data_IF_815704280379
#
_entry.id   IF_815704280379
#
_cell.length_a   1.000
_cell.length_b   1.000
_cell.length_c   1.000
_cell.angle_alpha   90.00
_cell.angle_beta   90.00
_cell.angle_gamma   90.00
#
_symmetry.space_group_name_H-M   'P 1'
#
loop_
_entity.id
_entity.type
_entity.pdbx_description
1 polymer ?
#
# COMPACT_ATOMS: atom_id res chain seq x y z
N UNK A 1 54.38 -9.66 -37.70
CA UNK A 1 55.35 -10.63 -37.16
C UNK A 1 54.22 -10.80 -35.46
N UNK A 2 53.55 -12.21 -35.65
CA UNK A 2 53.93 -13.42 -35.08
C UNK A 2 54.15 -13.46 -33.65
N UNK A 3 53.28 -14.39 -33.04
CA UNK A 3 51.98 -15.02 -33.34
C UNK A 3 50.86 -15.74 -32.18
N UNK A 4 49.85 -15.92 -32.40
CA UNK A 4 49.23 -16.68 -31.24
C UNK A 4 49.14 -18.08 -31.61
N UNK A 5 48.91 -18.63 -30.03
CA UNK A 5 48.42 -19.65 -29.93
C UNK A 5 47.43 -19.92 -29.03
N UNK A 6 46.67 -20.18 -29.19
CA UNK A 6 45.39 -21.43 -29.32
C UNK A 6 45.19 -22.18 -28.37
N UNK A 7 43.82 -22.65 -27.73
CA UNK A 7 43.00 -23.14 -26.99
C UNK A 7 43.35 -25.28 -26.86
N UNK A 8 43.56 -25.52 -25.76
CA UNK A 8 42.68 -26.91 -25.81
C UNK A 8 42.23 -26.84 -23.88
N UNK A 9 41.09 -27.18 -23.34
CA UNK A 9 40.29 -28.04 -24.35
C UNK A 9 39.65 -29.10 -24.26
N UNK A 10 39.43 -29.39 -22.06
CA UNK A 10 38.23 -30.55 -21.75
C UNK A 10 38.05 -30.19 -20.27
N UNK A 11 37.34 -29.98 -19.86
CA UNK A 11 36.17 -30.75 -18.74
C UNK A 11 34.82 -30.68 -18.26
N UNK A 12 33.65 -30.31 -18.57
CA UNK A 12 32.76 -30.04 -18.46
C UNK A 12 32.36 -31.18 -17.15
N UNK A 13 32.21 -31.05 -15.93
CA UNK A 13 31.81 -31.60 -14.38
C UNK A 13 31.81 -31.44 -13.43
N UNK A 14 31.34 -30.21 -13.00
CA UNK A 14 30.68 -30.06 -11.78
C UNK A 14 30.85 -28.21 -11.23
N UNK A 15 29.40 -27.70 -11.81
CA UNK A 15 28.70 -26.47 -11.32
C UNK A 15 27.03 -26.72 -11.35
N UNK A 16 27.04 -27.54 -10.44
CA UNK A 16 25.30 -27.50 -10.08
C UNK A 16 25.48 -27.60 -8.05
N UNK A 17 25.06 -26.28 -8.09
CA UNK A 17 24.21 -26.53 -6.56
C UNK A 17 24.62 -24.63 -5.84
N UNK A 18 23.54 -24.12 -5.63
CA UNK A 18 23.38 -23.09 -4.79
C UNK A 18 23.71 -21.46 -5.38
N UNK A 19 23.40 -21.34 -6.94
CA UNK A 19 22.75 -20.00 -7.14
C UNK A 19 21.66 -19.57 -6.76
N UNK A 20 21.19 -18.99 -6.31
CA UNK A 20 19.73 -18.15 -5.76
C UNK A 20 20.33 -16.67 -6.15
N UNK A 21 19.07 -16.47 -7.42
CA UNK A 21 19.27 -15.38 -8.51
C UNK A 21 18.99 -14.29 -8.02
N UNK A 22 19.52 -13.17 -7.84
CA UNK A 22 18.65 -12.04 -7.19
C UNK A 22 18.07 -10.91 -8.21
N UNK A 23 16.48 -11.37 -8.45
CA UNK A 23 15.80 -10.89 -9.75
C UNK A 23 15.12 -8.96 -9.67
N UNK A 24 16.05 -8.34 -8.96
CA UNK A 24 15.53 -7.13 -8.72
C UNK A 24 16.26 -5.82 -9.55
N UNK A 25 16.48 -5.90 -10.78
CA UNK A 25 17.44 -5.04 -11.55
C UNK A 25 17.18 -5.23 -12.93
N UNK A 26 15.74 -4.77 -13.53
CA UNK A 26 15.64 -4.08 -15.08
C UNK A 26 14.08 -3.93 -15.30
N UNK A 27 13.72 -3.15 -14.66
CA UNK A 27 12.01 -1.90 -14.89
C UNK A 27 12.33 -0.95 -14.77
N UNK A 28 13.05 0.02 -16.04
CA UNK A 28 12.87 1.53 -15.94
C UNK A 28 12.85 1.86 -17.99
N UNK A 29 12.75 2.68 -18.29
CA UNK A 29 12.11 2.92 -19.36
C UNK A 29 11.10 1.91 -20.33
N UNK A 30 10.09 2.52 -21.14
CA UNK A 30 9.92 2.71 -21.92
C UNK A 30 8.74 3.33 -22.47
N UNK A 31 8.29 4.22 -23.32
CA UNK A 31 7.51 5.00 -23.52
C UNK A 31 7.41 5.28 -25.00
N UNK A 32 6.33 4.86 -25.79
CA UNK A 32 5.50 5.49 -27.19
C UNK A 32 4.06 5.04 -27.17
N UNK A 33 3.34 6.04 -28.18
CA UNK A 33 1.97 6.07 -28.40
C UNK A 33 1.46 4.95 -29.40
N UNK A 34 0.18 4.73 -30.17
CA UNK A 34 -0.33 3.82 -30.42
C UNK A 34 -0.43 3.76 -31.81
N UNK A 35 -0.55 2.60 -32.56
CA UNK A 35 -0.89 2.52 -33.94
C UNK A 35 -2.44 1.19 -34.26
N UNK A 36 -3.44 2.03 -34.68
CA UNK A 36 -4.38 1.25 -35.37
C UNK A 36 -4.69 0.20 -36.52
N UNK A 37 -4.70 -0.67 -36.51
CA UNK A 37 -5.95 -1.25 -37.97
C UNK A 37 -6.71 -2.35 -37.58
N UNK A 38 -7.78 -2.36 -38.32
CA UNK A 38 -8.23 -3.26 -39.18
C UNK A 38 -9.03 -4.63 -38.63
N UNK A 39 -10.51 -4.65 -38.89
CA UNK A 39 -11.20 -6.10 -39.23
C UNK A 39 -11.07 -6.06 -40.26
N UNK A 40 -11.24 -7.28 -40.92
CA UNK A 40 -12.51 -7.83 -41.30
C UNK A 40 -12.92 -9.50 -40.33
N UNK A 41 -13.91 -10.29 -40.70
CA UNK A 41 -15.26 -9.87 -41.77
C UNK A 41 -16.37 -11.05 -41.07
N UNK A 42 -17.30 -10.93 -42.17
CA UNK A 42 -18.45 -12.10 -41.63
C UNK A 42 -18.14 -13.32 -42.39
N UNK A 43 -19.37 -14.23 -42.27
CA UNK A 43 -20.92 -14.78 -42.33
C UNK A 43 -21.01 -15.63 -41.98
N UNK A 44 -22.72 -15.73 -41.78
CA UNK A 44 -23.49 -16.80 -41.46
C UNK A 44 -22.98 -17.97 -40.82
N UNK A 45 -24.49 -18.61 -40.11
CA UNK A 45 -25.64 -18.89 -40.05
C UNK A 45 -26.38 -19.71 -40.95
N UNK A 46 -27.22 -20.73 -40.34
CA UNK A 46 -28.40 -21.81 -40.13
C UNK A 46 -28.91 -22.41 -39.12
N UNK A 47 -29.81 -21.81 -39.12
CA UNK A 47 -31.22 -23.19 -38.10
C UNK A 47 -32.29 -22.77 -39.18
N UNK A 48 -33.72 -23.33 -38.73
CA UNK A 48 -33.59 -24.71 -37.44
C UNK A 48 -34.42 -25.87 -38.36
N UNK A 49 -34.68 -27.01 -37.60
CA UNK A 49 -36.33 -27.76 -37.46
C UNK A 49 -36.52 -28.86 -36.70
N UNK A 50 -37.47 -28.85 -36.11
CA UNK A 50 -38.30 -30.09 -35.69
C UNK A 50 -38.16 -31.22 -35.09
N UNK A 51 -38.59 -31.92 -34.52
CA UNK A 51 -40.14 -32.13 -33.66
C UNK A 51 -40.47 -32.67 -32.08
N UNK A 52 -41.09 -31.92 -31.27
CA UNK A 52 -41.92 -33.47 -30.64
C UNK A 52 -42.97 -34.45 -31.01
N UNK A 53 -43.55 -35.48 -30.77
CA UNK A 53 -43.79 -35.74 -29.21
C UNK A 53 -43.51 -37.09 -28.74
N UNK A 54 -43.75 -37.33 -27.52
CA UNK A 54 -45.35 -37.36 -26.47
C UNK A 54 -44.82 -38.20 -25.35
N UNK A 55 -46.21 -37.87 -24.36
CA UNK A 55 -46.74 -39.00 -23.73
C UNK A 55 -45.90 -40.20 -22.83
N UNK A 56 -45.44 -40.19 -21.61
CA UNK A 56 -47.00 -40.92 -20.27
C UNK A 56 -46.35 -40.72 -18.87
N UNK A 57 -47.33 -40.12 -17.68
CA UNK A 57 -47.33 -40.66 -16.89
C UNK A 57 -48.44 -41.56 -16.20
N UNK A 58 -47.32 -42.53 -15.16
CA UNK A 58 -48.54 -42.42 -13.71
C UNK A 58 -47.91 -42.66 -12.67
N UNK A 59 -48.99 -42.08 -11.31
CA UNK A 59 -49.18 -42.24 -10.03
C UNK A 59 -47.71 -42.77 -9.06
N UNK A 60 -47.85 -42.06 -8.25
CA UNK A 60 -47.85 -42.09 -6.90
C UNK A 60 -46.69 -43.58 -6.70
N UNK A 61 -45.63 -43.18 -5.63
CA UNK A 61 -45.65 -44.27 -3.95
C UNK A 61 -45.42 -43.01 -2.78
N UNK A 62 -45.96 -42.74 -2.16
CA UNK A 62 -45.49 -41.95 -0.55
C UNK A 62 -44.65 -43.37 0.16
N UNK A 63 -43.19 -42.46 -0.32
CA UNK A 63 -42.63 -43.47 0.85
C UNK A 63 -42.18 -42.33 2.06
N UNK A 64 -42.63 -42.43 3.26
CA UNK A 64 -42.51 -42.05 4.49
C UNK A 64 -41.11 -42.05 5.18
N UNK A 65 -39.64 -41.61 4.10
CA UNK A 65 -38.56 -41.29 4.85
C UNK A 65 -38.16 -40.45 5.49
N UNK A 66 -37.82 -40.82 6.97
CA UNK A 66 -37.33 -39.96 8.32
C UNK A 66 -35.73 -39.60 7.77
N UNK A 67 -36.03 -38.63 7.31
CA UNK A 67 -34.80 -38.07 6.91
C UNK A 67 -34.16 -36.93 8.20
N UNK A 68 -33.10 -37.91 8.64
CA UNK A 68 -32.44 -37.49 9.60
C UNK A 68 -31.98 -36.66 9.41
N UNK A 69 -31.36 -35.30 10.35
CA UNK A 69 -30.98 -33.97 10.50
C UNK A 69 -29.26 -34.24 10.09
N UNK A 70 -29.11 -33.28 8.86
CA UNK A 70 -27.81 -33.90 8.25
C UNK A 70 -26.73 -33.38 9.13
N UNK A 71 -25.86 -34.26 9.31
CA UNK A 71 -24.97 -34.38 10.01
C UNK A 71 -23.90 -33.15 9.78
N UNK A 72 -23.63 -32.22 10.31
CA UNK A 72 -22.71 -30.65 10.06
C UNK A 72 -21.55 -31.48 9.61
N UNK A 73 -21.39 -31.11 7.66
CA UNK A 73 -20.38 -31.71 7.02
C UNK A 73 -18.77 -31.04 7.58
N UNK A 74 -18.05 -32.22 8.13
CA UNK A 74 -17.35 -31.63 8.54
C UNK A 74 -16.23 -30.21 7.57
N UNK A 75 -15.75 -29.22 7.95
CA UNK A 75 -15.39 -28.36 7.33
C UNK A 75 -14.11 -28.83 6.99
N UNK A 76 -13.44 -28.57 5.61
CA UNK A 76 -12.48 -28.76 5.33
C UNK A 76 -11.42 -27.90 6.22
N UNK A 77 -10.27 -28.56 6.65
CA UNK A 77 -9.36 -27.60 7.34
C UNK A 77 -8.70 -26.83 6.09
N UNK A 78 -9.10 -25.29 6.85
CA UNK A 78 -8.50 -24.28 6.12
C UNK A 78 -7.33 -24.14 5.73
N UNK A 79 -7.00 -24.02 4.17
CA UNK A 79 -6.17 -24.04 3.37
C UNK A 79 -5.42 -22.60 3.16
N UNK A 80 -3.74 -22.57 3.01
CA UNK A 80 -3.51 -20.88 2.82
C UNK A 80 -3.53 -20.55 1.24
N UNK A 81 -4.02 -19.39 1.06
CA UNK A 81 -3.75 -19.12 -0.06
C UNK A 81 -2.82 -18.23 -0.49
N UNK A 82 -2.35 -17.49 -1.65
CA UNK A 82 -1.54 -16.79 -1.53
C UNK A 82 -1.48 -16.17 -3.54
N UNK A 83 -1.89 -14.53 -3.46
CA UNK A 83 -2.08 -14.17 -4.74
C UNK A 83 -0.85 -12.81 -4.46
N UNK A 84 -0.36 -12.62 -5.49
CA UNK A 84 0.86 -11.78 -5.54
C UNK A 84 0.32 -10.58 -6.88
N UNK A 85 0.15 -9.23 -7.47
CA UNK A 85 -0.03 -8.41 -8.16
C UNK A 85 1.12 -6.63 -7.66
N UNK A 86 0.49 -6.02 -9.15
CA UNK A 86 1.27 -4.52 -8.90
C UNK A 86 0.10 -3.76 -8.74
N UNK A 87 -0.05 -2.91 -7.87
CA UNK A 87 -1.34 -2.17 -7.81
C UNK A 87 -0.11 -1.04 -7.36
N UNK A 88 -1.25 0.58 -7.25
CA UNK A 88 -0.79 1.79 -6.36
C UNK A 88 0.80 2.08 -7.21
N UNK A 89 1.42 1.59 -8.09
CA UNK A 89 2.71 1.21 -8.23
C UNK A 89 3.83 0.49 -7.08
N UNK A 90 3.18 -0.33 -6.35
CA UNK A 90 4.08 -1.07 -5.12
C UNK A 90 3.62 -2.63 -6.04
N UNK A 91 4.37 -3.63 -5.46
CA UNK A 91 3.89 -4.90 -5.09
C UNK A 91 3.07 -5.28 -4.41
N UNK A 92 1.96 -5.89 -4.41
CA UNK A 92 0.42 -6.21 -3.61
C UNK A 92 0.78 -8.13 -3.49
N UNK A 93 0.56 -8.23 -2.25
CA UNK A 93 0.55 -9.93 -1.90
C UNK A 93 -0.70 -9.85 -0.96
N UNK A 94 -1.47 -10.91 -1.12
CA UNK A 94 -2.38 -10.93 -0.25
C UNK A 94 -2.42 -12.63 -0.19
N UNK A 95 -2.22 -12.99 1.04
CA UNK A 95 -2.10 -13.95 2.06
C UNK A 95 -3.84 -14.61 2.45
N UNK A 96 -4.32 -15.70 2.58
CA UNK A 96 -5.74 -15.92 3.84
C UNK A 96 -5.69 -17.77 3.61
N UNK A 97 -6.58 -17.74 4.23
CA UNK A 97 -6.66 -18.95 4.99
C UNK A 97 -8.31 -18.95 4.75
N UNK A 98 -8.42 -20.25 4.16
CA UNK A 98 -9.98 -20.70 3.96
C UNK A 98 -9.95 -22.28 3.10
N UNK A 99 -11.09 -23.10 3.40
CA UNK A 99 -10.91 -24.50 3.17
C UNK A 99 -11.55 -24.66 1.58
N UNK A 100 -12.03 -23.62 0.75
CA UNK A 100 -13.20 -23.48 -0.59
C UNK A 100 -11.43 -22.28 -1.04
N UNK A 101 -11.07 -23.09 -1.99
CA UNK A 101 -9.88 -21.92 -3.15
C UNK A 101 -10.93 -21.26 -4.05
N UNK A 102 -11.95 -21.65 -4.80
CA UNK A 102 -12.72 -20.56 -5.47
C UNK A 102 -13.47 -19.52 -4.81
N UNK A 103 -13.83 -19.74 -2.94
CA UNK A 103 -14.04 -18.61 -2.51
C UNK A 103 -12.64 -17.75 -2.48
N UNK A 104 -11.51 -17.91 -2.11
CA UNK A 104 -10.28 -17.49 -1.93
C UNK A 104 -10.30 -16.61 -2.78
N UNK A 105 -10.17 -17.33 -4.34
CA UNK A 105 -9.73 -16.74 -5.75
C UNK A 105 -10.53 -15.39 -5.84
N UNK A 106 -11.61 -15.73 -5.54
CA UNK A 106 -12.70 -14.47 -5.13
C UNK A 106 -12.91 -13.49 -4.74
N UNK A 107 -12.56 -13.41 -3.24
CA UNK A 107 -12.60 -12.88 -2.03
C UNK A 107 -10.42 -11.90 -2.88
N UNK A 108 -9.48 -12.71 -3.04
CA UNK A 108 -8.54 -11.99 -3.30
C UNK A 108 -9.10 -11.29 -4.80
N UNK A 109 -9.71 -11.66 -5.66
CA UNK A 109 -10.13 -11.08 -7.27
C UNK A 109 -10.83 -9.30 -6.88
N UNK A 110 -11.49 -9.68 -6.11
CA UNK A 110 -12.68 -8.40 -5.34
C UNK A 110 -11.63 -7.38 -4.69
N UNK A 111 -10.26 -7.71 -3.99
CA UNK A 111 -10.16 -7.10 -3.11
C UNK A 111 -9.52 -6.46 -3.78
N UNK A 112 -8.60 -7.12 -5.08
CA UNK A 112 -7.67 -6.32 -5.88
C UNK A 112 -8.05 -5.35 -6.56
N UNK A 113 -9.30 -5.66 -7.28
CA UNK A 113 -9.87 -4.63 -7.87
C UNK A 113 -10.52 -3.44 -6.80
N UNK A 114 -11.07 -3.66 -5.94
CA UNK A 114 -11.40 -2.46 -5.02
C UNK A 114 -9.91 -1.43 -5.10
N UNK A 115 -8.60 -2.25 -4.86
CA UNK A 115 -7.49 -1.34 -4.54
C UNK A 115 -7.12 -0.62 -6.01
N UNK A 116 -7.36 -1.37 -7.42
CA UNK A 116 -7.53 -0.45 -8.63
C UNK A 116 -8.39 0.26 -8.71
N UNK A 117 -9.86 0.47 -7.96
CA UNK A 117 -10.42 1.48 -8.06
C UNK A 117 -10.29 2.64 -7.09
N UNK A 118 -9.48 2.45 -6.24
CA UNK A 118 -9.01 3.50 -5.03
C UNK A 118 -8.21 4.26 -5.67
N UNK A 119 -7.46 3.71 -6.61
CA UNK A 119 -5.93 3.68 -7.11
C UNK A 119 -6.47 5.42 -8.40
N UNK A 120 -7.83 4.82 -9.26
CA UNK A 120 -8.17 5.20 -10.10
C UNK A 120 -8.74 6.62 -9.09
N UNK A 121 -8.97 6.98 -8.02
CA UNK A 121 -9.33 8.41 -6.86
C UNK A 121 -8.40 8.96 -6.52
N UNK A 122 -7.51 8.10 -5.89
CA UNK A 122 -6.21 9.13 -5.27
C UNK A 122 -4.93 9.43 -5.53
N UNK A 123 -4.54 8.80 -7.20
CA UNK A 123 -3.81 8.71 -8.07
C UNK A 123 -3.11 10.14 -8.45
N UNK A 124 -2.31 10.94 -7.47
CA UNK A 124 -1.80 12.36 -8.26
C UNK A 124 -0.97 12.13 -9.61
N UNK A 125 -0.56 11.18 -9.94
CA UNK A 125 0.11 10.60 -11.22
C UNK A 125 -1.08 10.87 -12.69
N UNK A 126 -1.87 10.23 -12.27
CA UNK A 126 -3.07 9.90 -13.31
C UNK A 126 -3.63 11.26 -13.79
N UNK A 127 -3.99 11.34 -14.81
CA UNK A 127 -4.23 13.00 -15.20
C UNK A 127 -5.60 12.52 -15.02
N UNK A 128 -6.46 11.70 -15.16
CA UNK A 128 -7.94 11.24 -15.04
C UNK A 128 -8.30 11.11 -13.64
N UNK A 129 -7.83 10.93 -13.24
CA UNK A 129 -7.88 10.53 -11.39
C UNK A 129 -9.10 11.65 -10.66
N UNK A 130 -9.97 10.98 -9.68
CA UNK A 130 -11.15 12.28 -9.30
C UNK A 130 -9.84 13.50 -8.33
N UNK A 131 -9.01 13.04 -7.89
CA UNK A 131 -7.99 13.94 -7.22
C UNK A 131 -7.34 14.87 -7.70
N UNK A 132 -7.15 14.44 -9.30
CA UNK A 132 -6.49 15.51 -10.75
C UNK A 132 -7.74 16.33 -11.13
N UNK A 133 -8.85 15.81 -11.24
CA UNK A 133 -10.02 16.70 -11.62
C UNK A 133 -10.38 17.48 -10.40
N UNK A 134 -10.25 16.71 -9.10
CA UNK A 134 -10.44 18.13 -7.94
C UNK A 134 -9.14 19.33 -7.91
N UNK A 135 -8.04 18.63 -8.38
CA UNK A 135 -6.84 19.70 -8.28
C UNK A 135 -6.88 20.85 -9.25
N UNK A 136 -7.78 20.38 -10.38
CA UNK A 136 -7.93 21.95 -11.83
C UNK A 136 -9.08 22.87 -11.26
N UNK A 137 -9.56 22.44 -10.72
CA UNK A 137 -10.55 23.62 -9.74
C UNK A 137 -9.96 24.57 -8.53
N UNK A 138 -8.65 24.09 -8.09
CA UNK A 138 -7.69 25.01 -7.38
C UNK A 138 -7.77 26.37 -7.42
N UNK A 139 -8.35 27.08 -7.01
CA UNK A 139 -8.06 28.62 -6.61
C UNK A 139 -9.43 29.12 -7.50
N UNK A 140 -10.02 28.56 -7.81
CA UNK A 140 -11.25 28.83 -9.25
C UNK A 140 -12.55 29.45 -8.16
N UNK A 141 -12.51 29.09 -6.93
CA UNK A 141 -13.60 29.86 -6.21
C UNK A 141 -15.10 28.23 -6.40
N UNK A 142 -14.71 27.24 -7.14
CA UNK A 142 -15.56 25.89 -7.08
C UNK A 142 -15.99 25.26 -6.67
N UNK A 143 -17.01 25.07 -5.41
CA UNK A 143 -17.18 23.90 -5.27
C UNK A 143 -16.92 22.78 -5.75
N UNK A 144 -16.45 21.35 -5.27
CA UNK A 144 -16.68 19.86 -6.21
C UNK A 144 -16.98 19.09 -5.44
N UNK A 145 -18.27 18.36 -5.86
CA UNK A 145 -18.76 17.21 -5.16
C UNK A 145 -17.49 16.20 -5.18
N UNK A 146 -17.22 15.24 -4.46
CA UNK A 146 -16.29 14.02 -3.99
C UNK A 146 -16.88 12.57 -3.88
N UNK A 147 -16.30 12.14 -4.33
CA UNK A 147 -16.72 9.97 -3.61
C UNK A 147 -16.27 10.01 -2.51
N UNK A 148 -17.29 8.93 -1.76
CA UNK A 148 -17.10 9.32 -0.23
C UNK A 148 -16.00 8.35 0.30
N UNK A 149 -14.87 7.78 -0.51
CA UNK A 149 -13.22 7.89 -0.60
C UNK A 149 -12.63 8.83 -0.59
N UNK A 150 -12.97 9.74 -1.48
CA UNK A 150 -12.23 11.18 -1.53
C UNK A 150 -12.06 12.15 -0.55
N UNK A 151 -13.57 11.80 0.23
CA UNK A 151 -14.05 12.47 1.61
C UNK A 151 -13.87 11.98 2.59
N UNK A 152 -13.31 10.46 2.82
CA UNK A 152 -13.17 10.30 4.25
C UNK A 152 -11.65 10.18 3.73
N UNK A 153 -10.72 9.76 3.30
CA UNK A 153 -9.34 10.07 3.09
C UNK A 153 -8.98 11.80 3.43
N UNK A 154 -9.91 12.21 2.67
CA UNK A 154 -9.33 14.12 2.99
C UNK A 154 -9.82 14.37 4.36
N UNK A 155 -10.70 14.02 4.53
CA UNK A 155 -11.16 14.34 6.20
C UNK A 155 -10.53 13.71 7.32
N UNK A 156 -10.07 12.81 7.15
CA UNK A 156 -9.37 11.69 7.60
C UNK A 156 -7.74 12.71 7.79
N UNK A 157 -7.09 12.98 6.93
CA UNK A 157 -5.76 13.53 6.30
C UNK A 157 -5.73 15.32 7.07
N UNK A 158 -6.84 15.71 6.78
CA UNK A 158 -6.85 16.98 7.12
C UNK A 158 -6.88 16.81 8.55
N UNK A 159 -7.69 15.97 9.81
CA UNK A 159 -7.21 15.95 11.31
C UNK A 159 -5.89 15.52 11.70
N UNK A 160 -5.77 14.89 10.84
CA UNK A 160 -3.84 14.10 11.05
C UNK A 160 -3.21 15.70 11.33
N UNK A 161 -3.09 16.15 9.54
CA UNK A 161 -2.57 17.71 9.31
C UNK A 161 -2.61 18.78 10.54
N UNK A 162 -3.77 18.73 11.46
CA UNK A 162 -4.37 19.72 12.28
C UNK A 162 -3.98 19.37 13.33
N UNK A 163 -3.36 18.06 13.81
CA UNK A 163 -2.90 17.76 14.98
C UNK A 163 -1.32 17.75 15.03
N UNK A 164 -0.87 17.61 14.14
CA UNK A 164 0.24 17.40 13.73
C UNK A 164 0.93 18.96 12.96
N UNK A 165 0.07 19.82 13.15
CA UNK A 165 0.67 21.01 13.18
C UNK A 165 1.27 21.22 11.54
N UNK A 166 0.73 20.37 10.80
CA UNK A 166 1.81 20.56 9.35
C UNK A 166 2.55 19.84 9.20
N UNK A 167 2.93 18.98 10.21
CA UNK A 167 4.09 18.12 9.60
C UNK A 167 4.08 16.74 8.63
N UNK A 168 2.89 16.32 8.93
CA UNK A 168 1.77 15.83 8.11
C UNK A 168 1.14 16.76 6.99
N UNK A 169 0.97 16.56 5.49
CA UNK A 169 -0.21 17.39 4.72
C UNK A 169 -0.10 17.10 3.27
N UNK A 170 -1.28 16.35 2.89
CA UNK A 170 -2.24 16.00 1.97
C UNK A 170 -1.95 16.90 0.58
N UNK A 171 -1.15 17.88 1.30
CA UNK A 171 -1.54 19.38 0.04
C UNK A 171 -0.51 19.59 -0.09
N UNK A 172 1.08 18.98 -0.15
CA UNK A 172 2.26 18.97 0.13
C UNK A 172 2.95 18.64 -1.50
N UNK A 173 1.66 18.12 -2.55
CA UNK A 173 1.81 18.02 -3.71
C UNK A 173 2.48 18.59 -5.04
N UNK A 174 2.57 20.35 -4.88
CA UNK A 174 3.52 20.95 -5.61
C UNK A 174 5.12 20.75 -5.22
N UNK A 175 5.70 20.91 -3.91
CA UNK A 175 6.68 20.44 -3.18
C UNK A 175 6.87 19.22 -3.38
N UNK A 176 6.18 17.68 -3.47
CA UNK A 176 7.10 16.94 -3.61
C UNK A 176 7.44 16.73 -5.38
N UNK A 177 5.92 17.34 -6.21
CA UNK A 177 6.59 17.43 -7.67
C UNK A 177 7.92 17.66 -7.93
N UNK A 178 8.23 19.11 -6.91
CA UNK A 178 9.73 19.23 -6.99
C UNK A 178 10.45 18.36 -6.77
N UNK A 179 10.74 17.62 -5.43
CA UNK A 179 11.55 16.25 -5.05
C UNK A 179 12.02 15.54 -5.81
N UNK A 180 10.32 15.13 -6.67
CA UNK A 180 10.56 13.79 -7.48
C UNK A 180 11.06 14.42 -9.19
N UNK A 181 11.05 15.32 -9.39
CA UNK A 181 12.24 16.27 -10.40
C UNK A 181 13.54 16.09 -9.70
N UNK A 182 13.50 16.83 -8.84
CA UNK A 182 15.22 16.84 -7.99
C UNK A 182 16.10 15.56 -7.93
N UNK A 183 15.23 14.40 -7.41
CA UNK A 183 15.74 12.87 -7.65
C UNK A 183 16.38 12.55 -9.27
N UNK A 184 15.50 12.55 -10.47
CA UNK A 184 15.13 12.08 -11.46
C UNK A 184 16.65 12.78 -12.12
N UNK A 185 16.65 14.44 -11.60
CA UNK A 185 17.82 14.59 -12.46
C UNK A 185 18.90 15.23 -11.93
N UNK A 186 19.35 15.00 -10.11
CA UNK A 186 20.08 14.92 -9.47
C UNK A 186 20.59 15.88 -8.97
N UNK A 187 19.84 17.40 -9.08
CA UNK A 187 19.95 18.64 -9.30
C UNK A 187 18.91 19.42 -8.07
N UNK A 188 19.27 20.55 -7.60
CA UNK A 188 18.27 21.01 -6.79
C UNK A 188 17.68 21.97 -7.36
N UNK A 189 16.38 22.34 -7.83
CA UNK A 189 15.13 22.66 -7.98
C UNK A 189 15.89 24.66 -7.40
N UNK A 190 15.95 25.71 -8.27
CA UNK A 190 15.98 26.87 -8.13
C UNK A 190 14.92 27.43 -6.99
N UNK A 191 15.48 28.12 -6.15
CA UNK A 191 14.85 28.54 -4.42
C UNK A 191 13.24 28.88 -4.76
N UNK A 192 13.21 30.03 -5.49
CA UNK A 192 12.12 30.85 -6.10
C UNK A 192 10.78 29.36 -6.39
N UNK A 193 10.97 28.12 -6.67
CA UNK A 193 10.27 27.23 -7.55
C UNK A 193 9.42 26.97 -5.83
N UNK A 194 10.51 26.64 -4.78
CA UNK A 194 9.83 26.16 -3.66
C UNK A 194 9.21 27.42 -2.89
N UNK A 195 9.68 28.57 -3.28
CA UNK A 195 9.15 29.38 -2.72
C UNK A 195 6.95 29.65 -3.43
N UNK A 196 7.24 29.34 -4.51
CA UNK A 196 6.10 29.17 -5.36
C UNK A 196 5.08 27.98 -4.77
N UNK A 197 6.08 26.73 -4.55
CA UNK A 197 5.23 25.68 -4.61
C UNK A 197 5.02 26.17 -2.84
N UNK A 198 5.06 26.51 -1.88
CA UNK A 198 4.72 26.85 -0.87
C UNK A 198 3.84 27.73 -0.65
N UNK A 199 3.43 28.46 -1.62
CA UNK A 199 2.26 29.60 -1.63
C UNK A 199 1.19 28.55 -1.82
N UNK A 200 1.17 27.57 -2.45
CA UNK A 200 -0.16 26.09 -2.84
C UNK A 200 0.36 25.33 -1.50
N UNK A 201 0.74 25.17 -0.76
CA UNK A 201 0.95 24.02 0.32
C UNK A 201 -0.09 24.72 1.54
N UNK A 202 -0.62 23.88 2.37
CA UNK A 202 -1.53 24.61 3.31
C UNK A 202 -3.02 23.61 3.96
N UNK A 203 -2.77 22.64 4.64
CA UNK A 203 -4.28 22.01 4.75
C UNK A 203 -5.45 22.86 5.07
N UNK A 204 -5.04 24.36 5.72
CA UNK A 204 -6.15 25.28 5.84
C UNK A 204 -6.53 25.59 4.75
N UNK A 205 -5.86 25.42 4.03
CA UNK A 205 -6.76 26.06 2.21
C UNK A 205 -7.50 24.91 1.48
N UNK A 206 -7.91 23.92 2.20
CA UNK A 206 -8.94 22.68 1.83
C UNK A 206 -10.23 23.43 2.56
N UNK A 207 -10.87 23.75 1.81
CA UNK A 207 -12.38 23.80 2.63
C UNK A 207 -13.47 22.58 2.23
N UNK A 208 -14.14 21.91 3.54
CA UNK A 208 -14.77 20.66 3.26
C UNK A 208 -16.66 21.35 3.95
N UNK A 209 -17.62 20.78 2.96
CA UNK A 209 -18.51 21.27 2.79
C UNK A 209 -19.69 20.09 3.09
N UNK A 210 -19.61 19.54 4.38
CA UNK A 210 -20.32 18.36 4.83
C UNK A 210 -21.62 17.62 4.60
N UNK A 211 -22.48 18.92 4.46
CA UNK A 211 -23.92 18.93 3.69
C UNK A 211 -23.68 18.66 2.47
N UNK A 212 -22.92 19.31 1.73
CA UNK A 212 -22.86 18.89 0.21
C UNK A 212 -22.21 17.08 -0.29
N UNK A 213 -21.32 16.62 0.77
CA UNK A 213 -20.10 16.02 0.28
C UNK A 213 -19.03 16.73 -0.80
N UNK A 214 -18.79 18.13 -0.40
CA UNK A 214 -18.26 18.94 -1.29
C UNK A 214 -16.86 19.85 -0.75
N UNK A 215 -15.70 19.77 -1.49
CA UNK A 215 -14.32 19.84 -1.39
C UNK A 215 -14.22 21.38 -1.98
N UNK A 216 -13.80 22.09 -1.84
CA UNK A 216 -13.13 23.44 -2.55
C UNK A 216 -11.46 23.86 -2.08
N UNK A 217 -10.89 23.84 -3.54
CA UNK A 217 -9.44 23.91 -2.65
C UNK A 217 -8.77 25.40 -3.11
N UNK A 218 -8.52 26.33 -2.01
CA UNK A 218 -9.02 27.63 -2.06
C UNK A 218 -7.61 28.65 -2.72
N UNK A 219 -6.66 27.97 -2.85
CA UNK A 219 -5.24 28.76 -3.74
C UNK A 219 -4.90 28.67 -4.88
N UNK A 220 -4.53 29.24 -5.77
CA UNK A 220 -4.25 28.53 -7.46
C UNK A 220 -3.12 27.22 -6.78
N UNK A 221 -2.88 26.62 -7.52
CA UNK A 221 -2.19 25.62 -7.89
C UNK A 221 -1.63 24.75 -6.97
N UNK A 222 -2.79 24.50 -6.14
CA UNK A 222 -2.81 23.47 -4.96
C UNK A 222 -2.79 22.15 -5.27
N UNK A 223 -1.82 21.35 -4.96
CA UNK A 223 -1.77 19.79 -5.37
C UNK A 223 -2.01 18.77 -4.37
N UNK A 224 -3.14 17.73 -4.18
CA UNK A 224 -3.52 16.64 -3.21
C UNK A 224 -1.83 15.60 -3.47
N UNK A 225 -1.53 15.43 -2.67
CA UNK A 225 -0.44 13.71 -2.54
C UNK A 225 -1.00 12.99 -1.63
N UNK A 226 -1.34 11.92 -1.42
CA UNK A 226 -1.81 10.52 -0.66
C UNK A 226 -1.24 9.63 -0.45
N UNK A 227 -0.07 9.60 -1.18
CA UNK A 227 0.83 9.06 -0.73
C UNK A 227 1.61 8.26 0.38
N UNK A 228 1.30 9.12 1.36
CA UNK A 228 1.47 9.12 2.81
C UNK A 228 0.19 8.32 3.96
N UNK A 229 -0.60 7.51 3.01
CA UNK A 229 -1.95 7.30 3.66
C UNK A 229 -2.87 6.89 2.90
N UNK A 230 -2.68 6.81 1.18
CA UNK A 230 -3.54 6.13 0.49
C UNK A 230 -3.39 4.38 0.02
N UNK A 231 -2.11 3.82 0.94
CA UNK A 231 -1.97 2.45 0.73
C UNK A 231 -2.48 1.88 1.69
N UNK A 232 -2.52 2.53 3.05
CA UNK A 232 -3.21 2.09 4.33
C UNK A 232 -4.81 2.05 4.12
N UNK A 233 -4.99 3.31 3.53
CA UNK A 233 -7.04 2.68 3.12
C UNK A 233 -7.44 2.09 2.32
N UNK A 234 -6.69 1.54 1.65
CA UNK A 234 -6.35 0.25 -0.14
C UNK A 234 -6.61 -0.93 0.57
N UNK A 235 -5.33 -1.08 1.85
CA UNK A 235 -5.26 -2.18 2.82
C UNK A 235 -6.72 -2.20 3.71
N UNK A 236 -6.92 -1.71 3.90
CA UNK A 236 -8.32 -1.43 4.84
C UNK A 236 -9.19 -1.87 4.01
N UNK A 237 -9.59 -1.10 2.54
CA UNK A 237 -11.20 -1.66 2.26
C UNK A 237 -10.52 -2.99 1.44
N UNK A 238 -9.63 -3.37 1.40
CA UNK A 238 -8.90 -4.89 0.91
C UNK A 238 -9.53 -6.04 1.99
N UNK A 239 -8.84 -5.65 3.07
CA UNK A 239 -9.39 -6.56 4.28
C UNK A 239 -11.20 -6.40 4.60
N UNK A 240 -11.61 -5.28 4.29
CA UNK A 240 -13.20 -5.03 4.69
C UNK A 240 -14.03 -6.26 3.12
N UNK A 241 -13.21 -6.23 1.82
CA UNK A 241 -13.76 -6.81 1.12
C UNK A 241 -13.75 -8.86 1.37
N UNK A 242 -12.45 -8.92 2.06
CA UNK A 242 -11.87 -10.44 2.17
C UNK A 242 -13.07 -10.74 3.04
N UNK A 243 -13.39 -10.16 4.54
CA UNK A 243 -14.36 -10.27 5.35
C UNK A 243 -15.60 -10.53 4.64
N UNK A 244 -16.23 -9.57 4.02
CA UNK A 244 -17.78 -9.33 3.75
C UNK A 244 -17.95 -10.79 2.39
N UNK A 245 -16.64 -11.16 1.72
CA UNK A 245 -16.63 -12.66 1.19
C UNK A 245 -16.22 -13.29 1.91
N UNK A 246 -16.49 -13.91 3.16
CA UNK A 246 -16.53 -14.99 3.96
C UNK A 246 -15.00 -15.20 4.26
N UNK A 247 -13.99 -14.33 4.07
CA UNK A 247 -12.44 -15.09 4.07
C UNK A 247 -11.84 -13.64 5.21
N UNK A 248 -12.30 -13.75 6.53
CA UNK A 248 -11.84 -12.94 7.91
C UNK A 248 -9.95 -13.03 7.85
N UNK A 249 -9.84 -14.26 7.88
CA UNK A 249 -8.21 -14.78 8.10
C UNK A 249 -7.64 -14.29 6.95
N UNK A 250 -6.91 -12.89 6.52
CA UNK A 250 -6.20 -12.31 5.83
C UNK A 250 -4.95 -11.46 5.70
N UNK A 251 -3.99 -11.46 5.33
CA UNK A 251 -2.78 -10.43 5.55
C UNK A 251 -3.03 -9.74 4.04
N UNK A 252 -3.08 -8.15 4.32
CA UNK A 252 -2.68 -7.99 3.04
C UNK A 252 -1.35 -7.27 3.13
N UNK A 253 -0.77 -7.10 1.65
CA UNK A 253 0.97 -6.16 2.13
C UNK A 253 0.83 -5.33 1.08
N UNK A 254 0.71 -4.62 0.94
CA UNK A 254 0.89 -3.14 -0.49
C UNK A 254 2.38 -2.69 -0.21
N UNK A 255 3.28 -2.59 -0.98
CA UNK A 255 4.47 -1.99 -0.62
C UNK A 255 5.25 -2.27 0.38
N UNK A 256 4.62 -2.89 1.48
CA UNK A 256 5.93 -3.12 2.96
C UNK A 256 4.59 -2.36 3.97
N UNK A 257 3.44 -1.83 3.20
CA UNK A 257 2.67 -1.63 4.76
C UNK A 257 1.36 -2.80 4.55
N UNK A 258 1.15 -2.90 5.73
CA UNK A 258 0.73 -4.08 6.06
C UNK A 258 -1.41 -4.11 6.36
N UNK A 259 -2.03 -4.66 6.59
CA UNK A 259 -3.16 -5.17 7.17
C UNK A 259 -3.57 -6.81 7.15
N UNK A 260 -3.56 -6.53 8.89
CA UNK A 260 -4.07 -8.25 9.31
C UNK A 260 -5.04 -8.21 9.93
N UNK A 261 -6.32 -9.20 9.43
CA UNK A 261 -7.25 -9.51 9.45
C UNK A 261 -7.08 -10.37 10.85
N UNK A 262 -7.76 -11.21 11.25
CA UNK A 262 -7.83 -12.61 11.69
C UNK A 262 -6.94 -13.35 11.52
N UNK A 263 -6.32 -14.05 12.86
CA UNK A 263 -5.22 -14.77 12.86
C UNK A 263 -5.14 -15.31 12.00
N UNK A 264 -4.05 -16.37 11.35
CA UNK A 264 -4.33 -18.08 10.90
C UNK A 264 -4.53 -19.14 11.74
N UNK A 265 -5.29 -20.19 11.23
CA UNK A 265 -6.02 -21.48 11.99
C UNK A 265 -5.12 -21.89 13.03
N UNK A 266 -4.16 -22.22 12.63
CA UNK A 266 -2.79 -22.98 13.58
C UNK A 266 -2.30 -21.73 14.26
N UNK A 267 -2.36 -20.50 14.58
CA UNK A 267 -1.72 -19.68 15.61
C UNK A 267 -2.61 -18.80 15.54
N UNK A 268 -2.45 -18.26 17.28
CA UNK A 268 -2.85 -16.67 17.52
C UNK A 268 -2.71 -15.46 17.17
N UNK A 269 -2.04 -15.50 16.32
CA UNK A 269 -1.10 -14.43 15.98
C UNK A 269 -0.40 -14.25 14.59
N UNK A 270 -0.62 -12.90 13.40
CA UNK A 270 0.25 -13.28 12.55
C UNK A 270 1.88 -13.02 13.12
N UNK A 271 2.95 -13.37 12.61
CA UNK A 271 3.94 -13.30 12.42
C UNK A 271 5.14 -12.17 11.46
N UNK A 272 5.22 -11.10 12.13
CA UNK A 272 5.76 -9.61 10.70
C UNK A 272 7.21 -9.11 11.25
N UNK A 273 8.31 -9.78 10.68
CA UNK A 273 9.65 -9.19 10.65
C UNK A 273 9.30 -7.28 10.24
N UNK A 274 10.23 -6.85 11.43
CA UNK A 274 10.69 -5.28 11.05
C UNK A 274 11.79 -5.42 10.57
N UNK A 275 12.48 -4.40 9.70
CA UNK A 275 13.69 -4.77 8.92
C UNK A 275 14.84 -4.06 9.75
N UNK A 276 16.34 -4.26 10.20
CA UNK A 276 17.55 -3.77 9.99
C UNK A 276 17.65 -2.97 9.24
N UNK A 277 17.58 -1.55 9.90
CA UNK A 277 18.36 -0.65 8.90
C UNK A 277 19.54 -0.66 8.02
N UNK A 278 20.27 -1.39 8.07
CA UNK A 278 21.54 -1.83 7.51
C UNK A 278 21.13 -3.07 6.66
N UNK A 279 21.10 -3.21 4.65
CA UNK A 279 21.13 -4.39 3.97
C UNK A 279 22.16 -5.12 4.66
N UNK A 280 21.57 -6.27 4.14
CA UNK A 280 22.03 -7.50 5.03
C UNK A 280 22.29 -7.91 6.44
N UNK A 281 21.47 -7.26 7.22
CA UNK A 281 21.14 -7.81 8.76
C UNK A 281 20.15 -8.29 8.96
N UNK A 282 19.96 -9.01 10.14
CA UNK A 282 18.84 -9.65 10.29
C UNK A 282 17.54 -9.25 11.12
N UNK A 283 16.65 -9.09 10.83
CA UNK A 283 15.48 -8.48 11.22
C UNK A 283 15.48 -8.14 13.23
N UNK A 284 15.75 -7.66 13.66
CA UNK A 284 16.05 -7.50 15.17
C UNK A 284 14.77 -7.29 16.43
N UNK A 285 13.20 -6.92 15.28
CA UNK A 285 11.91 -6.59 15.93
C UNK A 285 11.03 -7.45 15.17
N UNK A 286 10.15 -8.09 15.73
CA UNK A 286 8.73 -8.69 15.69
C UNK A 286 7.79 -8.25 15.92
N UNK A 287 6.67 -8.21 15.29
CA UNK A 287 4.93 -7.85 15.71
C UNK A 287 4.18 -9.11 15.21
N UNK A 288 3.59 -9.20 16.45
CA UNK A 288 2.87 -10.87 16.59
C UNK A 288 1.57 -10.62 17.13
N UNK A 289 0.77 -10.18 16.08
CA UNK A 289 -0.89 -9.05 16.00
C UNK A 289 -1.44 -10.32 15.30
N UNK A 290 -2.93 -9.46 15.28
CA UNK A 290 -3.93 -9.93 14.39
C UNK A 290 -5.06 -8.35 14.71
N UNK A 291 -5.72 -8.24 13.66
CA UNK A 291 -6.65 -6.75 13.52
C UNK A 291 -6.03 -5.37 13.86
N UNK A 292 -5.19 -5.58 13.12
CA UNK A 292 -4.57 -4.43 13.07
C UNK A 292 -4.07 -3.80 11.58
N UNK A 293 -3.23 -2.66 11.82
CA UNK A 293 -2.18 -1.68 10.46
C UNK A 293 -0.76 -1.87 11.15
N UNK A 294 -0.04 -2.44 10.40
CA UNK A 294 1.58 -2.02 10.53
C UNK A 294 1.85 -1.41 9.13
N UNK A 295 2.71 0.14 9.29
CA UNK A 295 3.05 0.64 8.05
C UNK A 295 4.73 0.92 8.49
N UNK A 296 5.54 1.07 7.45
CA UNK A 296 7.02 1.38 7.96
C UNK A 296 6.91 2.31 6.69
N UNK A 297 7.47 3.67 7.25
CA UNK A 297 7.84 5.01 6.51
C UNK A 297 9.26 4.98 7.20
N UNK A 298 10.20 4.48 5.81
CA UNK A 298 11.77 5.05 5.60
C UNK A 298 11.93 4.92 4.46
N UNK A 299 12.87 5.70 4.20
CA UNK A 299 14.25 6.48 3.22
C UNK A 299 15.11 5.70 2.65
N UNK A 300 15.44 4.33 2.96
CA UNK A 300 16.52 3.46 3.01
C UNK A 300 16.51 3.34 0.87
N UNK A 301 15.07 3.31 0.25
CA UNK A 301 15.43 2.92 -0.83
C UNK A 301 14.80 4.34 -2.05
N UNK A 302 14.88 5.67 -1.47
CA UNK A 302 13.68 6.43 -1.79
C UNK A 302 14.43 7.82 -1.29
N UNK A 303 16.12 8.28 -1.53
CA UNK A 303 16.88 9.43 -1.17
C UNK A 303 17.20 9.70 -2.56
N UNK A 304 17.68 10.68 -2.23
CA UNK A 304 19.16 11.48 -3.30
C UNK A 304 19.83 12.09 -2.68
N UNK A 305 20.89 12.31 -3.26
CA UNK A 305 22.63 13.26 -3.08
C UNK A 305 22.80 13.98 -3.80
N UNK A 306 22.74 15.41 -3.34
CA UNK A 306 22.61 16.93 -4.32
C UNK A 306 23.99 17.67 -3.18
N UNK A 307 24.58 17.98 -3.37
CA UNK A 307 25.89 18.75 -3.25
C UNK A 307 26.50 17.89 -2.08
N UNK A 308 26.45 16.44 -1.46
CA UNK A 308 27.28 15.97 -1.10
C UNK A 308 26.22 15.69 0.23
N UNK A 309 25.00 16.47 0.22
CA UNK A 309 24.04 16.38 0.98
C UNK A 309 22.70 15.19 0.65
N UNK A 310 22.43 14.54 1.55
CA UNK A 310 21.18 13.62 1.27
C UNK A 310 19.72 13.67 1.54
N UNK A 311 18.87 13.79 1.10
CA UNK A 311 17.62 13.52 0.88
C UNK A 311 16.81 13.23 0.63
N UNK A 312 15.97 12.58 1.64
CA UNK A 312 14.29 11.48 1.89
C UNK A 312 13.36 12.14 0.54
N UNK A 313 12.82 11.03 0.41
CA UNK A 313 11.37 11.44 -0.15
C UNK A 313 10.47 11.61 0.30
N UNK A 314 10.57 11.55 1.84
CA UNK A 314 9.74 12.26 2.74
C UNK A 314 10.05 13.68 3.09
N UNK A 315 9.60 14.24 3.06
CA UNK A 315 9.51 15.96 2.81
C UNK A 315 8.52 16.66 3.94
N UNK A 316 9.18 17.50 4.52
CA UNK A 316 8.77 18.29 6.13
C UNK A 316 7.74 18.56 4.62
N UNK A 317 6.53 18.97 5.11
CA UNK A 317 5.91 20.54 4.36
C UNK A 317 6.02 22.05 4.97
N UNK A 318 6.08 21.98 5.88
CA UNK A 318 6.51 23.22 6.40
C UNK A 318 7.81 23.93 5.80
N UNK A 319 9.03 22.83 5.77
CA UNK A 319 10.12 23.34 5.28
C UNK A 319 10.27 23.30 3.94
N UNK A 320 9.22 22.70 3.43
CA UNK A 320 9.48 21.60 1.81
C UNK A 320 10.50 21.30 1.69
N UNK A 321 11.45 20.50 2.69
CA UNK A 321 12.88 19.93 2.36
C UNK A 321 12.84 18.84 2.70
N UNK A 322 13.47 17.59 2.02
CA UNK A 322 13.65 16.41 2.52
C UNK A 322 14.59 15.97 3.61
N UNK A 323 13.65 15.28 4.38
CA UNK A 323 14.20 14.89 5.30
C UNK A 323 16.07 14.46 5.15
N UNK A 324 16.75 14.72 6.03
CA UNK A 324 18.36 14.36 6.10
C UNK A 324 18.70 13.59 6.53
N UNK A 325 18.30 13.23 8.10
CA UNK A 325 18.46 12.07 8.90
C UNK A 325 18.23 11.08 8.05
N UNK A 326 18.83 9.49 8.10
CA UNK A 326 18.60 8.41 8.13
C UNK A 326 17.53 7.55 9.36
N UNK A 327 16.33 7.94 8.83
CA UNK A 327 15.18 6.65 9.67
C UNK A 327 13.93 5.76 9.22
N UNK A 328 14.07 5.10 9.79
CA UNK A 328 12.98 4.16 9.82
C UNK A 328 11.85 4.37 11.04
N UNK A 329 10.54 4.08 9.92
CA UNK A 329 9.52 4.48 11.06
C UNK A 329 8.35 3.22 11.09
N UNK A 330 8.03 2.43 12.08
CA UNK A 330 7.45 1.75 11.70
C UNK A 330 5.96 1.89 13.22
N UNK A 331 5.17 1.68 12.48
CA UNK A 331 4.24 2.07 13.37
C UNK A 331 3.05 0.55 13.43
N UNK A 332 2.43 0.14 14.57
CA UNK A 332 1.06 -0.81 14.56
C UNK A 332 0.06 0.04 15.07
N UNK A 333 -0.89 0.07 14.33
CA UNK A 333 -2.50 0.32 14.95
C UNK A 333 -3.82 -0.25 14.99
N UNK A 334 -4.70 0.24 14.94
CA UNK A 334 -5.92 -0.50 14.63
C UNK A 334 -6.51 -0.52 13.83
N UNK A 335 -5.53 0.06 12.32
CA UNK A 335 -6.28 -0.27 10.87
C UNK A 335 -4.82 0.88 10.58
N UNK A 336 -4.73 0.31 9.11
CA UNK A 336 -3.57 0.59 7.98
C UNK A 336 -3.59 1.87 7.56
N UNK A 337 -4.98 2.66 7.61
CA UNK A 337 -4.48 4.13 7.40
C UNK A 337 -4.17 5.03 8.40
N UNK A 338 -4.51 4.57 9.46
CA UNK A 338 -3.83 5.18 10.85
C UNK A 338 -2.37 5.40 10.81
N UNK A 339 -1.65 3.79 10.56
CA UNK A 339 -0.62 3.50 10.71
C UNK A 339 0.40 4.29 9.58
N UNK A 340 -0.07 3.80 7.97
CA UNK A 340 0.73 4.81 6.88
C UNK A 340 1.23 6.17 7.22
N UNK A 341 -0.41 6.46 7.85
CA UNK A 341 -0.15 8.14 7.94
C UNK A 341 0.73 8.63 9.34
N UNK A 342 0.36 8.14 10.40
CA UNK A 342 1.09 8.35 11.79
C UNK A 342 3.25 7.72 11.59
N UNK A 343 3.23 6.56 10.71
CA UNK A 343 4.65 6.83 10.38
C UNK A 343 5.02 7.79 9.39
N UNK A 344 4.52 8.23 8.69
CA UNK A 344 5.10 9.16 8.04
C UNK A 344 5.30 10.48 8.68
N UNK A 345 4.31 10.94 9.75
CA UNK A 345 3.86 12.29 10.37
C UNK A 345 4.89 12.06 11.50
N UNK A 346 4.97 11.00 12.17
CA UNK A 346 6.29 10.70 13.14
C UNK A 346 7.69 10.91 12.36
N UNK A 347 8.32 10.04 11.13
CA UNK A 347 8.99 11.22 10.24
C UNK A 347 9.72 12.37 10.42
N UNK A 348 8.63 12.92 10.68
CA UNK A 348 8.80 14.31 10.06
C UNK A 348 8.65 15.04 11.57
N UNK A 349 7.75 14.74 12.49
CA UNK A 349 7.76 15.13 13.53
C UNK A 349 9.31 14.86 14.83
N UNK A 350 10.24 13.67 14.17
CA UNK A 350 11.04 13.33 15.07
C UNK A 350 10.89 12.16 15.83
N UNK A 351 11.79 11.33 17.05
CA UNK A 351 11.43 10.73 18.01
C UNK A 351 10.80 11.38 19.33
N UNK A 352 10.94 12.14 19.47
CA UNK A 352 10.75 12.77 20.89
C UNK A 352 9.46 13.17 20.77
N UNK A 353 9.10 14.16 19.81
CA UNK A 353 7.41 14.53 19.55
C UNK A 353 7.01 13.36 19.03
N UNK A 354 7.39 12.64 18.34
CA UNK A 354 6.56 11.94 17.66
C UNK A 354 6.44 10.73 18.23
N UNK A 355 6.95 10.56 18.75
CA UNK A 355 6.08 8.88 20.01
C UNK A 355 5.40 9.67 21.14
N UNK A 356 5.42 10.70 21.44
CA UNK A 356 5.14 11.22 22.59
C UNK A 356 3.31 11.39 21.74
N UNK A 357 2.95 12.35 20.81
CA UNK A 357 2.15 11.82 19.86
C UNK A 357 1.27 10.49 19.77
N UNK A 358 2.15 9.50 19.86
CA UNK A 358 1.88 8.25 19.33
C UNK A 358 1.19 7.70 20.36
N UNK A 359 1.83 7.53 21.46
CA UNK A 359 1.01 7.65 22.85
C UNK A 359 0.15 8.21 23.33
N UNK A 360 -0.77 8.85 22.54
CA UNK A 360 -2.23 10.03 22.37
C UNK A 360 -3.26 8.92 21.99
N UNK A 361 -2.55 7.95 21.18
CA UNK A 361 -3.84 7.07 20.23
C UNK A 361 -3.76 5.62 21.24
N UNK A 362 -5.22 5.25 21.23
CA UNK A 362 -5.32 4.26 21.77
C UNK A 362 -5.18 3.02 20.79
N UNK A 363 -4.46 1.52 21.52
CA UNK A 363 -4.00 0.66 20.48
C UNK A 363 -3.40 0.82 19.29
N UNK A 364 -2.30 1.87 20.16
CA UNK A 364 -0.96 2.14 18.84
C UNK A 364 0.08 2.79 19.59
N UNK A 365 1.56 2.64 18.63
CA UNK A 365 2.57 2.26 19.24
C UNK A 365 3.83 2.51 17.89
N UNK A 366 4.83 3.03 18.52
CA UNK A 366 5.71 3.21 16.96
C UNK A 366 7.12 2.72 17.37
N UNK A 367 7.86 1.90 16.96
CA UNK A 367 9.85 1.86 16.94
C UNK A 367 9.93 2.83 16.11
N UNK A 368 10.90 3.72 16.23
CA UNK A 368 11.70 4.83 15.79
C UNK A 368 13.12 4.50 15.46
N UNK A 369 13.74 3.93 14.35
CA UNK A 369 15.11 3.82 14.10
C UNK A 369 15.79 5.08 13.49
N UNK A 370 17.33 5.06 14.30
CA UNK A 370 17.62 6.43 13.12
C UNK A 370 19.24 5.74 13.14
N UNK A 371 19.87 5.81 12.09
CA UNK A 371 21.32 5.69 11.55
C UNK A 371 21.77 7.36 11.94
N UNK A 372 22.63 7.13 13.31
CA UNK A 372 24.13 8.07 13.49
C UNK A 372 25.20 7.90 13.42
N UNK A 373 25.82 7.84 12.08
CA UNK A 373 27.67 7.34 11.79
C UNK A 373 27.21 5.90 11.28
N UNK A 374 27.75 5.14 12.19
CA UNK A 374 27.74 3.50 12.05
C UNK A 374 26.81 2.51 12.99
N UNK A 375 25.76 3.81 13.99
CA UNK A 375 25.25 3.32 14.91
C UNK A 375 23.51 3.30 14.86
N UNK A 376 22.81 2.52 14.95
CA UNK A 376 21.49 2.38 15.26
C UNK A 376 20.87 3.03 16.82
N UNK A 377 20.55 4.04 16.79
CA UNK A 377 19.72 4.79 17.48
C UNK A 377 18.26 4.18 18.05
N UNK A 378 17.60 3.63 18.71
CA UNK A 378 16.62 3.09 18.62
C UNK A 378 15.45 4.14 20.05
N UNK A 379 14.43 4.40 19.60
CA UNK A 379 13.22 4.67 20.18
C UNK A 379 12.39 4.00 20.16
N UNK A 380 11.39 4.29 21.07
CA UNK A 380 9.98 2.98 21.25
C UNK A 380 9.07 4.30 22.15
N UNK A 381 7.64 4.32 21.41
CA UNK A 381 6.80 4.70 22.03
C UNK A 381 6.20 3.56 23.45
N UNK A 382 5.61 4.30 24.73
CA UNK A 382 5.30 3.37 25.69
C UNK A 382 4.92 2.26 25.67
N UNK A 383 4.28 1.97 24.74
CA UNK A 383 2.86 1.05 24.07
C UNK A 383 3.83 -0.24 23.23
N UNK A 384 5.15 0.03 22.75
CA UNK A 384 5.80 -0.67 21.51
C UNK A 384 5.87 -2.39 22.13
N UNK A 385 6.52 -2.46 23.73
CA UNK A 385 6.82 -4.06 23.76
C UNK A 385 5.60 -4.56 23.93
N UNK A 386 4.55 -4.02 24.78
CA UNK A 386 2.95 -4.68 24.55
C UNK A 386 2.26 -5.42 23.30
N UNK A 387 2.21 -3.68 22.22
CA UNK A 387 1.63 -3.95 21.03
C UNK A 387 2.33 -4.95 19.93
N UNK A 388 3.86 -5.00 20.07
CA UNK A 388 4.62 -5.63 19.53
C UNK A 388 4.82 -7.22 19.59
N UNK A 389 3.94 -7.69 20.93
CA UNK A 389 4.24 -8.72 21.70
C UNK A 389 5.57 -9.06 21.62
N UNK A 390 6.58 -8.16 22.01
CA UNK A 390 8.48 -9.12 22.42
C UNK A 390 7.79 -8.86 23.72
N UNK A 391 7.93 -10.22 23.87
CA UNK A 391 8.18 -10.71 25.27
C UNK A 391 9.69 -10.30 25.99
N UNK A 392 10.13 -9.71 27.17
CA UNK A 392 11.76 -9.66 27.57
C UNK A 392 12.71 -10.33 27.22
N UNK A 393 12.29 -12.29 27.22
CA UNK A 393 13.18 -12.81 27.16
C UNK A 393 13.46 -14.44 26.27
N UNK A 394 12.62 -12.81 24.74
CA UNK A 394 12.89 -13.95 23.60
C UNK A 394 13.67 -13.00 23.18
N UNK A 395 14.92 -13.55 23.35
CA UNK A 395 16.19 -13.41 22.48
C UNK A 395 15.97 -14.54 21.56
N UNK A 396 16.60 -14.40 20.11
CA UNK A 396 16.33 -15.04 19.18
C UNK A 396 16.79 -16.75 18.64
#
# INVERSE_FOLDING_TARGET
MRGFSFLTGTSLKKLCQHAVFDSRLLAAAFVILPIMCCLPGSVAGAEPLRSAPSETSPASEHSSGQQLPPTPSASRPPVRWLREAEEMAAPLRIICYHPDGVVADRAMARAIARIHQLNAIFSDYDPTSEVRRLCETAGTGKKVQVSDDLWQLLTFSLKISEQTAGAFDVTIGPIVRLWRRARMSREMPPAYRFDEARQAVGYQFVRLYPEDQAVELLRPGMRLDFGAVAKGYAIDAALQVMQQEGVPSALIDLGGDLGLGDPPPDRGHWSVAVAAMKPGEPPSYFVRRARCGIATSGDRYRFVVIGGKRYSHIVDPRTGVGLTDQSEVTVIAPNATLADALATAVSVLGPEKGLAWVDTFPDTAALYLRLVGDHTEVHMSKQWKELSGETPDAQP
#
